data_IF_560972483139
#
_entry.id   IF_560972483139
#
_cell.length_a   1.000
_cell.length_b   1.000
_cell.length_c   1.000
_cell.angle_alpha   90.00
_cell.angle_beta   90.00
_cell.angle_gamma   90.00
#
_symmetry.space_group_name_H-M   'P 1'
#
loop_
_entity.id
_entity.type
_entity.pdbx_description
1 polymer ?
#
# COMPACT_ATOMS: atom_id res chain seq x y z
N UNK A 1 20.84 17.47 -6.87
CA UNK A 1 20.35 16.88 -6.24
C UNK A 1 18.53 16.56 -5.77
N UNK A 2 17.68 16.52 -5.86
CA UNK A 2 16.42 17.14 -5.75
C UNK A 2 16.12 16.23 -4.30
N UNK A 3 16.16 17.54 -3.46
CA UNK A 3 15.84 16.31 -1.78
C UNK A 3 14.00 16.57 -1.74
N UNK A 4 13.58 14.88 -1.90
CA UNK A 4 12.51 14.73 -1.90
C UNK A 4 11.86 15.51 -0.69
N UNK A 5 10.73 16.11 -0.94
CA UNK A 5 10.11 16.80 0.29
C UNK A 5 8.74 15.99 0.69
N UNK A 6 8.78 15.13 2.30
CA UNK A 6 7.63 14.60 2.47
C UNK A 6 5.94 15.35 2.71
N UNK A 7 5.20 15.07 1.64
CA UNK A 7 3.96 15.40 1.86
C UNK A 7 3.33 14.69 2.44
N UNK A 8 2.05 14.70 2.63
CA UNK A 8 0.97 14.34 3.47
C UNK A 8 -0.23 13.44 2.67
N UNK A 9 -0.12 14.06 1.18
CA UNK A 9 -1.24 13.47 0.24
C UNK A 9 -0.15 13.31 -1.02
N UNK A 10 -0.29 12.20 -2.05
CA UNK A 10 -0.17 12.03 -3.31
C UNK A 10 -1.07 11.90 -4.46
N UNK A 11 -1.58 12.40 -5.46
CA UNK A 11 -1.98 12.51 -6.59
C UNK A 11 -1.64 11.00 -7.42
N UNK A 12 -2.36 10.71 -8.39
CA UNK A 12 -2.24 9.66 -9.20
C UNK A 12 -1.40 10.47 -9.89
N UNK A 13 -0.71 11.25 -10.76
CA UNK A 13 0.50 11.89 -11.41
C UNK A 13 1.72 11.58 -10.34
N UNK A 14 1.37 12.07 -9.03
CA UNK A 14 2.78 11.39 -8.07
C UNK A 14 3.28 10.44 -8.16
N UNK A 15 2.32 9.27 -7.78
CA UNK A 15 2.24 8.22 -7.40
C UNK A 15 2.73 7.60 -8.71
N UNK A 16 2.51 8.09 -10.52
CA UNK A 16 3.29 7.31 -11.60
C UNK A 16 4.83 8.06 -11.50
N UNK A 17 4.79 9.02 -11.24
CA UNK A 17 6.50 9.57 -11.15
C UNK A 17 7.23 8.56 -10.01
N UNK A 18 6.48 8.05 -9.04
CA UNK A 18 7.01 7.11 -8.05
C UNK A 18 7.41 5.63 -8.92
N UNK A 19 6.14 5.33 -9.47
CA UNK A 19 6.95 4.03 -10.41
C UNK A 19 7.93 4.38 -11.76
N UNK A 20 8.08 5.67 -11.52
CA UNK A 20 9.27 5.65 -12.87
C UNK A 20 10.54 6.20 -12.15
N UNK A 21 10.47 6.24 -10.82
CA UNK A 21 11.41 5.91 -9.73
C UNK A 21 11.71 7.49 -9.79
N UNK A 22 11.35 8.36 -10.10
CA UNK A 22 11.42 9.94 -10.25
C UNK A 22 11.30 10.86 -8.69
N UNK A 23 10.01 10.37 -7.98
CA UNK A 23 9.80 10.73 -6.94
C UNK A 23 10.66 10.51 -5.52
N UNK A 24 11.35 9.37 -5.34
CA UNK A 24 12.27 8.92 -4.11
C UNK A 24 13.70 9.22 -4.72
N UNK A 25 14.08 9.04 -6.17
CA UNK A 25 14.89 8.97 -6.80
C UNK A 25 15.94 7.83 -7.11
N UNK A 26 16.91 7.37 -7.64
CA UNK A 26 17.02 5.66 -7.76
C UNK A 26 17.63 5.45 -6.66
N UNK A 27 17.52 3.88 -6.99
CA UNK A 27 17.98 2.84 -6.39
C UNK A 27 16.90 3.06 -4.85
N UNK A 28 15.70 3.55 -5.04
CA UNK A 28 14.76 3.55 -3.93
C UNK A 28 13.50 3.04 -4.28
N UNK A 29 12.36 2.25 -3.69
CA UNK A 29 10.94 2.00 -4.04
C UNK A 29 10.58 2.49 -5.04
N UNK A 30 10.01 1.69 -6.29
CA UNK A 30 9.41 2.22 -7.38
C UNK A 30 7.63 1.59 -7.03
N UNK A 31 6.77 2.29 -7.27
CA UNK A 31 5.42 1.53 -7.54
C UNK A 31 5.07 0.69 -8.70
N UNK A 32 4.77 -0.61 -8.73
CA UNK A 32 4.25 -0.94 -10.31
C UNK A 32 3.66 0.11 -10.83
N UNK A 33 3.64 0.07 -12.46
CA UNK A 33 2.89 0.50 -13.30
C UNK A 33 1.50 -0.20 -13.98
N UNK A 34 0.80 0.47 -13.93
CA UNK A 34 -0.62 0.02 -14.53
C UNK A 34 0.02 -0.91 -15.01
N UNK A 35 -1.36 -2.26 -15.46
CA UNK A 35 -2.74 -2.30 -14.88
C UNK A 35 -2.38 -2.76 -12.88
N UNK A 36 -0.65 -3.11 -12.99
CA UNK A 36 -0.25 -4.03 -11.40
C UNK A 36 -0.44 -2.58 -10.09
N UNK A 37 -0.36 -1.37 -10.73
CA UNK A 37 -0.68 -0.47 -9.24
C UNK A 37 -2.26 -0.30 -8.97
N UNK A 38 -2.09 -0.56 -7.50
CA UNK A 38 -3.87 -1.28 -7.26
C UNK A 38 -4.24 0.29 -6.49
N UNK A 39 -3.87 1.10 -6.34
CA UNK A 39 -4.64 2.33 -5.69
C UNK A 39 -4.56 3.99 -7.31
N UNK A 40 -5.38 5.08 -7.06
CA UNK A 40 -5.12 5.71 -7.60
C UNK A 40 -4.43 7.33 -6.94
N UNK A 41 -4.70 6.82 -5.59
CA UNK A 41 -4.17 8.21 -4.79
C UNK A 41 -3.59 7.67 -3.50
N UNK A 42 -3.10 8.43 -2.91
CA UNK A 42 -2.53 8.78 -1.20
C UNK A 42 -3.14 9.84 -0.93
N UNK A 43 -4.35 9.73 0.10
CA UNK A 43 -5.25 10.33 0.91
C UNK A 43 -4.76 10.97 2.08
N UNK A 44 -3.46 10.55 2.93
CA UNK A 44 -3.35 9.95 3.77
C UNK A 44 -1.81 9.38 4.23
N UNK A 45 -0.95 10.30 4.47
CA UNK A 45 0.51 9.74 5.34
C UNK A 45 0.89 10.33 6.49
N UNK A 46 1.20 9.32 7.52
CA UNK A 46 1.74 10.57 8.34
C UNK A 46 2.65 9.43 9.57
N UNK A 47 3.74 9.93 10.36
CA UNK A 47 4.76 9.56 11.02
C UNK A 47 4.32 9.05 12.56
N UNK A 48 3.26 9.66 12.83
CA UNK A 48 2.62 9.43 13.84
C UNK A 48 0.84 8.95 14.66
N UNK A 49 0.46 9.16 13.40
CA UNK A 49 -1.33 9.06 13.30
C UNK A 49 -1.29 7.17 13.09
N UNK A 50 -2.50 6.27 13.06
CA UNK A 50 -3.14 5.28 13.32
C UNK A 50 -2.87 4.69 14.78
N UNK A 51 -3.92 3.44 14.46
CA UNK A 51 -4.11 2.91 15.57
C UNK A 51 -3.45 2.86 16.81
N UNK A 52 -1.95 2.90 16.46
CA UNK A 52 -0.84 3.13 17.20
C UNK A 52 -0.22 4.08 18.10
N UNK A 53 -0.38 5.09 17.16
CA UNK A 53 0.37 6.35 17.37
C UNK A 53 1.79 5.86 16.74
N UNK A 54 1.89 5.30 15.75
CA UNK A 54 3.41 4.84 14.99
C UNK A 54 3.34 5.17 13.73
N UNK A 55 1.98 5.90 12.98
CA UNK A 55 1.92 5.99 11.58
C UNK A 55 1.33 5.45 10.81
N UNK A 56 0.52 5.83 9.64
CA UNK A 56 -0.65 4.69 8.94
C UNK A 56 -0.56 6.03 7.48
N UNK A 57 -0.64 5.07 6.60
CA UNK A 57 -0.78 5.26 5.11
C UNK A 57 -2.27 5.24 4.94
N UNK A 58 -2.96 6.00 3.88
CA UNK A 58 -4.02 5.61 3.61
C UNK A 58 -4.09 6.06 2.05
N UNK A 59 -4.71 4.92 1.03
CA UNK A 59 -4.76 4.91 -0.27
C UNK A 59 -6.08 4.84 -0.84
N UNK A 60 -6.99 5.01 -1.77
CA UNK A 60 -7.64 4.55 -2.58
C UNK A 60 -7.58 4.52 -3.95
N UNK A 61 -8.33 3.60 -4.37
CA UNK A 61 -9.01 3.12 -5.40
C UNK A 61 -10.15 3.08 -6.28
N UNK A 62 -10.67 3.82 -6.93
CA UNK A 62 -11.99 4.28 -7.67
C UNK A 62 -12.09 2.89 -8.36
N UNK A 63 -13.39 1.97 -8.13
CA UNK A 63 -13.81 0.66 -8.65
C UNK A 63 -14.58 1.48 -10.16
N UNK A 64 -13.67 1.13 -11.07
CA UNK A 64 -14.43 1.03 -12.75
C UNK A 64 -15.19 -0.14 -13.34
N UNK A 65 -15.96 -0.28 -14.21
CA UNK A 65 -16.44 -1.08 -14.66
C UNK A 65 -15.65 -2.35 -15.53
N UNK A 66 -14.49 -1.29 -15.88
CA UNK A 66 -13.50 -1.93 -16.93
C UNK A 66 -12.08 -2.07 -16.32
N UNK A 67 -11.97 -2.02 -14.68
CA UNK A 67 -10.59 -2.61 -14.40
C UNK A 67 -10.83 -4.17 -14.85
N UNK A 68 -9.47 -4.29 -15.48
CA UNK A 68 -8.72 -5.56 -16.04
C UNK A 68 -9.02 -6.79 -15.57
N UNK A 69 -9.20 -6.38 -13.84
CA UNK A 69 -9.62 -8.04 -13.20
C UNK A 69 -11.06 -8.51 -13.49
N UNK A 70 -12.08 -7.79 -13.57
CA UNK A 70 -12.95 -7.94 -13.77
C UNK A 70 -13.58 -8.53 -15.04
N UNK A 71 -12.73 -7.92 -16.42
CA UNK A 71 -13.04 -9.09 -17.29
C UNK A 71 -12.30 -10.52 -17.14
N UNK A 72 -11.74 -11.07 -16.10
CA UNK A 72 -11.21 -12.26 -15.89
C UNK A 72 -11.37 -13.47 -15.04
N UNK A 73 -12.03 -12.25 -13.93
CA UNK A 73 -11.86 -13.32 -12.76
C UNK A 73 -13.53 -12.94 -12.35
N UNK A 74 -14.67 -13.11 -12.40
CA UNK A 74 -14.26 -14.83 -13.19
C UNK A 74 -15.04 -14.29 -14.57
N UNK A 75 -15.49 -15.36 -15.41
CA UNK A 75 -16.73 -14.86 -17.24
C UNK A 75 -17.84 -15.13 -16.01
N UNK A 76 -18.41 -14.09 -16.36
CA UNK A 76 -19.86 -14.18 -15.94
C UNK A 76 -20.23 -14.07 -14.21
N UNK A 77 -19.20 -14.06 -13.61
CA UNK A 77 -19.21 -13.00 -11.90
C UNK A 77 -18.02 -12.49 -11.95
N UNK A 78 -17.77 -11.27 -12.20
CA UNK A 78 -16.78 -10.12 -12.10
C UNK A 78 -16.43 -9.91 -10.70
N UNK A 79 -15.75 -10.62 -10.11
CA UNK A 79 -15.14 -9.98 -8.59
C UNK A 79 -13.48 -9.77 -8.72
N UNK A 80 -13.56 -8.99 -7.69
CA UNK A 80 -11.74 -8.28 -7.42
C UNK A 80 -10.93 -9.50 -6.94
N UNK A 81 -9.97 -9.99 -7.68
CA UNK A 81 -9.13 -11.04 -6.74
C UNK A 81 -8.72 -10.52 -5.50
N UNK A 82 -8.97 -10.87 -4.12
CA UNK A 82 -8.50 -10.72 -2.51
C UNK A 82 -7.34 -10.36 -2.80
N UNK A 83 -6.26 -11.07 -3.42
CA UNK A 83 -4.57 -11.32 -3.44
C UNK A 83 -4.38 -9.65 -3.83
N UNK A 84 -5.17 -8.98 -5.07
CA UNK A 84 -4.59 -7.80 -5.37
C UNK A 84 -5.39 -6.48 -4.05
N UNK A 85 -5.90 -6.85 -3.26
CA UNK A 85 -6.20 -5.94 -2.07
C UNK A 85 -5.08 -6.38 -1.40
N UNK A 86 -4.40 -7.12 -1.24
CA UNK A 86 -2.80 -7.38 -0.17
C UNK A 86 -2.07 -6.53 -0.98
N UNK A 87 -1.98 -7.36 -2.37
CA UNK A 87 -0.80 -6.44 -2.99
C UNK A 87 -1.00 -4.80 -2.93
N UNK A 88 -1.92 -4.29 -3.36
CA UNK A 88 -1.80 -3.05 -2.53
C UNK A 88 -1.81 -2.30 -1.54
N UNK A 89 -1.71 -3.15 -0.09
CA UNK A 89 -1.22 -2.86 0.69
C UNK A 89 0.44 -3.17 0.83
N UNK A 90 0.79 -4.17 0.09
CA UNK A 90 2.06 -4.39 0.14
C UNK A 90 3.06 -2.67 -0.57
N UNK A 91 2.26 -2.59 -1.90
CA UNK A 91 2.70 -1.93 -2.48
C UNK A 91 2.69 0.20 -1.70
N UNK A 92 1.78 0.09 -0.92
CA UNK A 92 1.54 1.56 0.18
C UNK A 92 2.67 1.17 1.23
N UNK A 93 2.88 -0.20 1.75
CA UNK A 93 4.31 -0.43 2.46
C UNK A 93 5.17 -0.02 1.83
N UNK A 94 5.64 -0.34 0.85
CA UNK A 94 6.95 0.42 0.34
C UNK A 94 7.37 1.51 -0.11
N UNK A 95 5.86 2.35 -0.27
CA UNK A 95 6.49 3.45 -0.57
C UNK A 95 6.21 4.56 0.93
N UNK A 96 5.52 3.69 2.02
CA UNK A 96 5.97 4.69 3.21
C UNK A 96 6.92 4.07 3.79
N UNK A 97 7.96 3.06 3.58
CA UNK A 97 9.17 3.52 4.12
C UNK A 97 10.47 3.78 3.48
N UNK A 98 9.98 4.27 1.88
CA UNK A 98 11.23 5.23 1.17
C UNK A 98 10.18 6.94 1.29
N UNK A 99 9.08 7.34 1.92
CA UNK A 99 8.61 8.55 2.52
C UNK A 99 9.32 8.72 4.25
N UNK A 100 9.34 7.78 4.92
CA UNK A 100 10.08 7.73 5.87
C UNK A 100 11.54 8.39 5.95
N UNK A 101 12.01 8.35 4.52
CA UNK A 101 14.07 8.18 4.11
C UNK A 101 14.73 7.22 4.29
N UNK A 102 14.21 5.78 4.15
CA UNK A 102 14.36 4.74 4.21
C UNK A 102 14.91 4.10 2.65
N UNK A 103 16.06 3.57 2.21
CA UNK A 103 16.69 4.02 1.16
C UNK A 103 16.50 2.65 0.67
N UNK A 104 16.17 2.01 -0.54
CA UNK A 104 16.54 1.13 -1.02
C UNK A 104 15.04 0.37 -1.58
N UNK A 105 15.45 -1.05 -1.87
CA UNK A 105 13.92 -1.28 -2.67
C UNK A 105 13.53 -2.61 -1.26
N UNK A 106 12.25 -2.11 -1.05
CA UNK A 106 11.73 -3.27 -0.35
C UNK A 106 10.84 -4.57 -1.09
N UNK A 107 10.62 -5.48 -0.62
CA UNK A 107 10.21 -6.94 -0.92
C UNK A 107 9.14 -7.45 0.16
N UNK A 108 8.17 -8.01 -0.25
CA UNK A 108 6.99 -8.61 0.59
C UNK A 108 7.97 -9.96 1.09
N UNK A 109 7.87 -10.50 2.15
CA UNK A 109 8.62 -11.91 2.87
C UNK A 109 7.44 -12.57 3.21
N UNK A 110 6.27 -11.98 3.33
CA UNK A 110 5.20 -13.15 4.42
C UNK A 110 4.36 -12.29 4.43
N UNK A 111 2.97 -12.91 5.09
CA UNK A 111 1.67 -12.16 5.94
C UNK A 111 1.37 -13.16 7.19
N UNK A 112 1.09 -12.63 8.20
CA UNK A 112 0.90 -13.55 9.19
C UNK A 112 -1.06 -13.95 8.63
N UNK A 113 -2.35 -13.03 9.11
CA UNK A 113 -3.41 -13.93 9.53
C UNK A 113 -3.64 -12.79 8.23
N UNK A 114 -4.35 -13.56 6.96
CA UNK A 114 -5.78 -12.45 6.23
C UNK A 114 -7.28 -13.21 6.00
N UNK A 115 -8.49 -12.17 6.17
CA UNK A 115 -9.07 -12.23 6.59
C UNK A 115 -9.92 -11.43 5.13
N UNK A 116 -10.93 -11.87 4.16
CA UNK A 116 -11.44 -11.86 3.44
C UNK A 116 -13.01 -11.25 3.73
N UNK A 117 -13.74 -10.62 4.07
CA UNK A 117 -15.25 -10.71 4.38
C UNK A 117 -16.25 -10.14 3.44
N UNK A 118 -15.66 -9.42 2.68
CA UNK A 118 -16.26 -9.31 1.15
C UNK A 118 -15.84 -9.60 0.17
N UNK A 119 -17.10 -9.28 -1.13
CA UNK A 119 -16.69 -9.44 -2.35
C UNK A 119 -16.43 -8.26 -2.82
N UNK A 120 -15.23 -7.62 -3.96
CA UNK A 120 -15.67 -6.64 -4.33
C UNK A 120 -16.21 -6.66 -6.06
N UNK A 121 -16.71 -6.20 -6.00
CA UNK A 121 -18.07 -6.24 -7.39
C UNK A 121 -17.85 -5.07 -8.20
N UNK A 122 -18.45 -5.00 -9.09
CA UNK A 122 -18.12 -3.76 -10.17
C UNK A 122 -18.90 -2.93 -9.91
N UNK A 123 -20.00 -3.24 -9.17
CA UNK A 123 -21.09 -1.92 -8.56
C UNK A 123 -21.11 -1.03 -7.38
N UNK A 124 -19.59 -1.66 -7.14
CA UNK A 124 -18.69 -0.72 -5.94
C UNK A 124 -18.42 0.53 -6.16
N UNK A 125 -18.27 1.41 -5.58
CA UNK A 125 -17.71 3.03 -6.01
C UNK A 125 -15.72 2.80 -6.18
N UNK A 126 -15.95 2.47 -4.74
CA UNK A 126 -14.75 3.14 -4.06
C UNK A 126 -13.70 1.80 -3.30
N UNK A 127 -12.78 1.65 -3.13
CA UNK A 127 -12.03 0.98 -2.04
C UNK A 127 -11.22 1.81 -1.29
N UNK A 128 -10.91 2.19 0.04
CA UNK A 128 -9.92 2.38 0.62
C UNK A 128 -9.42 1.80 1.88
N UNK A 129 -7.50 1.53 1.49
CA UNK A 129 -6.83 0.36 1.97
C UNK A 129 -5.82 1.85 3.08
N UNK A 130 -5.90 1.29 4.32
CA UNK A 130 -5.72 1.60 5.06
C UNK A 130 -4.54 0.68 6.22
N UNK A 131 -3.13 1.19 6.30
CA UNK A 131 -2.28 0.25 6.64
C UNK A 131 -1.84 1.32 7.79
N UNK A 132 -1.89 0.48 9.28
CA UNK A 132 -1.69 1.05 10.36
C UNK A 132 -0.29 0.35 11.11
N UNK A 133 0.71 1.37 11.41
CA UNK A 133 2.41 0.99 11.70
C UNK A 133 1.78 0.46 13.19
N UNK A 134 2.22 -0.75 13.41
CA UNK A 134 2.56 -1.29 14.68
C UNK A 134 4.37 -0.94 15.82
N UNK A 135 4.99 -1.16 15.00
CA UNK A 135 6.18 -1.36 15.42
C UNK A 135 7.30 -1.44 13.84
N UNK A 136 8.15 -0.10 14.47
CA UNK A 136 9.06 0.11 13.36
C UNK A 136 10.40 -0.66 13.87
N UNK A 137 11.07 -1.53 13.34
CA UNK A 137 12.28 -2.29 14.34
C UNK A 137 13.47 -1.64 13.50
N UNK A 138 14.25 -0.53 13.58
CA UNK A 138 15.15 -0.09 13.33
C UNK A 138 16.05 -0.58 14.57
N UNK A 139 17.36 -1.23 14.35
CA UNK A 139 18.44 -1.60 14.92
C UNK A 139 19.18 -0.98 14.78
N UNK A 140 19.90 0.04 14.71
CA UNK A 140 21.57 0.75 14.35
C UNK A 140 21.92 1.29 13.03
N UNK A 141 21.88 2.25 12.18
CA UNK A 141 22.06 2.74 11.12
C UNK A 141 23.29 1.61 10.41
N UNK A 142 24.65 1.88 10.85
CA UNK A 142 25.31 0.59 10.64
C UNK A 142 24.94 -1.03 10.40
N UNK A 143 24.14 -1.14 10.50
CA UNK A 143 24.33 -2.77 10.46
C UNK A 143 22.56 -3.19 10.25
N UNK A 144 21.73 -2.37 9.49
CA UNK A 144 20.58 -1.91 8.56
C UNK A 144 20.52 -3.09 7.72
N UNK A 145 20.90 -4.40 7.70
CA UNK A 145 20.60 -4.90 6.43
C UNK A 145 19.44 -5.65 6.34
N UNK A 146 18.45 -5.03 7.17
CA UNK A 146 16.96 -5.11 7.11
C UNK A 146 16.21 -4.53 8.04
N UNK A 147 15.30 -3.53 7.54
CA UNK A 147 14.44 -2.84 8.17
C UNK A 147 13.26 -3.43 8.17
N UNK A 148 12.76 -4.24 9.77
CA UNK A 148 11.92 -5.35 9.92
C UNK A 148 10.51 -4.33 10.00
N UNK A 149 9.47 -4.12 9.62
CA UNK A 149 8.13 -3.80 9.88
C UNK A 149 6.93 -4.40 10.31
N UNK A 150 6.52 -4.14 11.17
CA UNK A 150 5.24 -5.38 12.00
C UNK A 150 3.77 -4.86 11.69
N UNK A 151 3.59 -5.28 10.91
CA UNK A 151 1.95 -4.22 10.41
C UNK A 151 1.03 -5.41 11.72
N UNK A 152 0.45 -4.84 12.35
CA UNK A 152 -0.42 -5.47 13.33
C UNK A 152 -2.17 -5.53 12.52
N UNK A 153 -2.13 -4.59 12.20
CA UNK A 153 -3.45 -4.86 11.38
C UNK A 153 -3.63 -3.77 10.33
N UNK A 154 -4.37 -4.10 9.10
CA UNK A 154 -4.51 -3.20 8.33
C UNK A 154 -6.28 -3.22 8.05
N UNK A 155 -6.63 -2.33 8.18
CA UNK A 155 -8.17 -2.21 8.11
C UNK A 155 -8.51 -2.04 7.06
N UNK A 156 -9.03 -2.18 5.94
CA UNK A 156 -10.32 -1.26 4.95
C UNK A 156 -11.32 -0.66 6.00
N UNK A 157 -11.07 0.70 5.90
CA UNK A 157 -11.95 1.06 7.11
C UNK A 157 -13.36 1.42 5.65
N UNK A 158 -14.43 1.67 6.06
CA UNK A 158 -15.88 1.93 5.97
C UNK A 158 -15.93 3.15 5.49
N UNK A 159 -15.92 3.87 3.96
CA UNK A 159 -16.58 5.22 3.26
C UNK A 159 -17.74 4.23 3.48
N UNK A 160 -19.20 5.29 3.62
CA UNK A 160 -20.61 4.94 3.53
C UNK A 160 -21.19 3.96 2.59
N UNK A 161 -20.59 3.29 1.15
CA UNK A 161 -20.62 2.93 0.38
C UNK A 161 -20.24 1.74 0.30
N UNK A 162 -20.14 0.75 0.93
CA UNK A 162 -19.64 -0.38 0.78
C UNK A 162 -17.89 -0.94 1.11
N UNK A 163 -18.02 -1.76 1.82
CA UNK A 163 -16.56 -2.11 2.62
C UNK A 163 -15.91 -3.16 2.86
N UNK A 164 -14.63 -3.70 2.21
CA UNK A 164 -14.22 -4.78 2.36
C UNK A 164 -12.80 -4.59 3.56
N UNK A 165 -13.01 -5.33 4.62
CA UNK A 165 -12.12 -5.59 6.00
C UNK A 165 -10.92 -6.26 5.46
N UNK A 166 -9.66 -6.09 5.09
CA UNK A 166 -8.94 -7.19 5.45
C UNK A 166 -7.92 -6.62 6.43
N UNK A 167 -8.13 -8.07 7.36
CA UNK A 167 -6.80 -7.80 8.71
C UNK A 167 -5.66 -8.32 8.34
N UNK A 168 -4.74 -7.43 8.07
CA UNK A 168 -3.04 -7.84 7.87
C UNK A 168 -2.00 -7.86 8.69
N UNK A 169 -1.37 -8.92 9.07
CA UNK A 169 0.07 -8.88 9.59
C UNK A 169 0.63 -8.91 8.53
N UNK A 170 1.67 -8.23 7.81
CA UNK A 170 2.85 -8.13 7.19
C UNK A 170 4.29 -7.91 7.45
N UNK A 171 4.96 -8.87 6.81
CA UNK A 171 6.45 -8.72 7.85
C UNK A 171 7.02 -8.12 6.37
N UNK A 172 7.72 -6.93 5.89
CA UNK A 172 8.63 -6.28 4.90
C UNK A 172 9.83 -6.23 5.67
N UNK A 173 10.84 -6.95 4.34
CA UNK A 173 12.59 -6.78 4.71
C UNK A 173 12.87 -6.45 3.34
N UNK A 174 13.44 -4.89 3.75
CA UNK A 174 14.23 -4.62 3.00
C UNK A 174 15.71 -4.50 2.60
N UNK A 175 15.77 -5.44 1.18
CA UNK A 175 17.08 -5.85 0.79
C UNK A 175 17.96 -4.50 0.26
N UNK A 176 19.01 -4.14 0.34
CA UNK A 176 19.61 -3.60 0.03
C UNK A 176 20.50 -4.09 -0.64
#
# INVERSE_FOLDING_TARGET
>A
MNSFTPQSSYSYEEIIECGKGNLFGPGNAQLPAPPMLMFDRITQVNKDGGMHGKGEIIAELDIKTDLWFFECHFLGDPVMPGCLGLDALWQMLGFYLDWLGHPGKGRALGVGEIKFVEEIKPDKQLIQYKVNIKKSMSKNPLLCRGTRYNLSTCQLERVELSTLIVCLEANVKKHL
#
